data_IF_450015173617
#
_entry.id   IF_450015173617
#
_cell.length_a   1.000
_cell.length_b   1.000
_cell.length_c   1.000
_cell.angle_alpha   90.00
_cell.angle_beta   90.00
_cell.angle_gamma   90.00
#
_symmetry.space_group_name_H-M   'P 1'
#
loop_
_entity.id
_entity.type
_entity.pdbx_description
1 polymer ?
#
# COMPACT_ATOMS: atom_id res chain seq x y z
N UNK A 1 -13.37 -6.64 -3.29
CA UNK A 1 -12.26 -6.55 -3.01
C UNK A 1 -11.86 -7.19 -2.23
N UNK A 2 -10.15 -7.48 -2.36
CA UNK A 2 -9.53 -8.72 -0.93
C UNK A 2 -8.59 -7.85 -0.34
N UNK A 3 -7.88 -7.80 0.37
CA UNK A 3 -7.67 -7.20 0.83
C UNK A 3 -6.42 -8.36 1.82
N UNK A 4 -5.10 -8.11 1.52
CA UNK A 4 -3.75 -9.38 2.17
C UNK A 4 -3.36 -9.40 3.11
N UNK A 5 -4.01 -8.74 3.77
CA UNK A 5 -3.20 -8.54 5.53
C UNK A 5 -3.19 -9.90 6.34
N UNK A 6 -1.85 -9.78 6.07
CA UNK A 6 -1.44 -11.39 6.55
C UNK A 6 -0.71 -12.26 5.96
N UNK A 7 -1.25 -12.19 4.64
CA UNK A 7 -0.71 -12.93 3.28
C UNK A 7 0.41 -13.20 3.12
N UNK A 8 1.17 -13.93 3.34
CA UNK A 8 2.41 -13.77 2.55
C UNK A 8 2.77 -13.80 1.07
N UNK A 9 1.88 -14.84 0.21
CA UNK A 9 2.14 -14.68 -0.96
C UNK A 9 1.02 -14.15 -1.45
N UNK A 10 0.25 -13.17 -2.30
CA UNK A 10 -0.40 -13.14 -2.27
C UNK A 10 -1.37 -13.72 -3.55
N UNK A 11 -0.44 -14.48 -4.61
CA UNK A 11 -0.98 -15.42 -5.64
C UNK A 11 -1.51 -16.42 -4.99
N UNK A 12 -1.29 -17.25 -4.09
CA UNK A 12 -1.25 -18.07 -3.71
C UNK A 12 -3.33 -17.96 -2.92
N UNK A 13 -3.44 -17.30 -3.09
CA UNK A 13 -4.85 -16.71 -2.60
C UNK A 13 -5.50 -16.01 -4.14
N UNK A 14 -5.40 -15.56 -5.17
CA UNK A 14 -5.72 -15.40 -6.78
C UNK A 14 -5.45 -17.07 -7.32
N UNK A 15 -4.87 -17.38 -7.45
CA UNK A 15 -4.71 -18.47 -8.40
C UNK A 15 -6.44 -19.93 -8.37
N UNK A 16 -6.83 -19.75 -6.99
CA UNK A 16 -7.79 -20.40 -6.91
C UNK A 16 -9.29 -20.19 -7.27
N UNK A 17 -8.82 -18.45 -7.65
CA UNK A 17 -10.27 -17.53 -7.98
C UNK A 17 -10.71 -18.12 -9.04
N UNK A 18 -11.79 -18.56 -10.07
CA UNK A 18 -12.27 -18.45 -11.11
C UNK A 18 -12.32 -17.13 -11.87
N UNK A 19 -12.71 -16.20 -10.85
CA UNK A 19 -12.75 -14.86 -11.31
C UNK A 19 -12.28 -13.90 -10.28
N UNK A 20 -11.38 -13.12 -10.77
CA UNK A 20 -10.57 -12.01 -9.81
C UNK A 20 -11.00 -10.90 -9.49
N UNK A 21 -10.81 -10.94 -8.38
CA UNK A 21 -11.56 -9.66 -7.70
C UNK A 21 -11.44 -7.83 -8.44
N UNK A 22 -12.18 -7.27 -8.63
CA UNK A 22 -11.90 -5.96 -8.91
C UNK A 22 -10.51 -5.20 -8.58
N UNK A 23 -10.39 -5.46 -7.11
CA UNK A 23 -9.34 -4.46 -6.39
C UNK A 23 -8.45 -5.39 -5.12
N UNK A 24 -7.26 -5.69 -5.16
CA UNK A 24 -6.52 -6.16 -4.58
C UNK A 24 -5.78 -5.24 -3.49
N UNK A 25 -5.56 -5.34 -2.40
CA UNK A 25 -4.95 -4.52 -1.03
C UNK A 25 -4.09 -5.01 -0.88
N UNK A 26 -2.58 -4.92 -1.20
CA UNK A 26 -1.36 -5.10 -0.60
C UNK A 26 -0.97 -4.59 0.86
N UNK A 27 -1.56 -5.03 1.70
CA UNK A 27 -1.41 -4.66 3.11
C UNK A 27 -0.29 -5.20 4.04
N UNK A 28 0.43 -3.78 4.71
CA UNK A 28 1.35 -4.26 5.41
C UNK A 28 0.66 -3.91 7.16
N UNK A 29 0.89 -5.41 8.10
CA UNK A 29 0.15 -4.93 9.02
C UNK A 29 1.15 -3.76 9.81
N UNK A 30 0.28 -3.05 11.37
CA UNK A 30 0.91 -2.80 12.15
C UNK A 30 1.43 -3.61 12.73
N UNK A 31 2.01 -4.43 13.10
CA UNK A 31 3.22 -5.25 13.62
C UNK A 31 3.81 -5.30 13.36
N UNK A 32 3.75 -5.52 11.50
CA UNK A 32 5.47 -5.49 10.40
C UNK A 32 5.49 -4.07 10.29
N UNK A 33 4.85 -2.77 10.26
CA UNK A 33 5.41 -1.75 10.31
C UNK A 33 6.79 -0.96 11.19
N UNK A 34 6.13 -1.76 12.54
CA UNK A 34 7.08 -1.44 13.57
C UNK A 34 8.43 -2.78 13.50
N UNK A 35 8.54 -3.54 12.13
CA UNK A 35 10.08 -4.73 12.60
C UNK A 35 10.65 -3.83 11.65
N UNK A 36 12.44 -3.42 11.60
CA UNK A 36 13.24 -2.68 11.37
C UNK A 36 12.87 -3.74 9.71
N UNK A 37 12.97 -3.59 8.14
CA UNK A 37 13.00 -4.12 7.10
C UNK A 37 12.25 -4.71 6.80
N UNK A 38 11.01 -4.58 7.30
CA UNK A 38 9.88 -4.88 6.86
C UNK A 38 8.72 -4.03 6.21
N UNK A 39 8.81 -4.19 4.66
CA UNK A 39 8.33 -2.87 3.51
C UNK A 39 7.13 -3.84 3.14
N UNK A 40 6.75 -3.04 2.59
CA UNK A 40 5.51 -3.58 1.34
C UNK A 40 6.16 -4.25 0.17
N UNK A 41 5.98 -5.61 -0.16
CA UNK A 41 6.84 -6.30 -1.05
C UNK A 41 6.03 -5.80 -2.33
N UNK A 42 6.58 -5.15 -3.17
CA UNK A 42 6.50 -4.53 -4.33
C UNK A 42 6.92 -5.33 -5.57
N UNK A 43 7.42 -6.45 -5.01
CA UNK A 43 7.87 -8.02 -6.16
C UNK A 43 6.60 -8.40 -6.43
N UNK A 44 5.57 -8.26 -5.56
CA UNK A 44 4.08 -9.18 -5.33
C UNK A 44 3.08 -8.22 -6.27
N UNK A 45 3.47 -6.72 -6.25
CA UNK A 45 2.54 -6.19 -7.06
C UNK A 45 3.36 -6.20 -8.42
N UNK A 46 4.20 -6.20 -9.16
CA UNK A 46 4.63 -6.74 -10.12
C UNK A 46 3.86 -8.05 -10.86
N UNK A 47 4.32 -8.86 -9.96
CA UNK A 47 3.88 -10.59 -10.17
C UNK A 47 2.54 -10.24 -10.10
N UNK A 48 1.66 -9.61 -9.58
CA UNK A 48 -0.03 -9.40 -10.05
C UNK A 48 -0.23 -8.41 -11.36
N UNK A 49 0.45 -7.81 -11.29
CA UNK A 49 0.07 -7.11 -12.79
C UNK A 49 0.57 -7.90 -13.89
N UNK A 50 1.41 -8.33 -14.00
CA UNK A 50 1.75 -9.49 -14.54
C UNK A 50 0.89 -10.36 -15.23
N UNK A 51 -0.30 -10.74 -14.16
CA UNK A 51 -1.18 -12.20 -14.30
C UNK A 51 -2.40 -12.04 -14.25
N UNK A 52 -3.10 -10.54 -13.59
CA UNK A 52 -4.50 -10.14 -13.54
C UNK A 52 -4.50 -8.65 -13.80
N UNK A 53 -5.70 -8.15 -14.16
CA UNK A 53 -6.08 -7.14 -14.70
C UNK A 53 -6.77 -6.43 -13.63
N UNK A 54 -6.16 -6.01 -13.11
CA UNK A 54 -7.03 -5.97 -11.45
C UNK A 54 -6.46 -4.44 -10.82
N UNK A 55 -6.91 -3.60 -10.01
CA UNK A 55 -6.97 -2.67 -9.09
C UNK A 55 -5.58 -2.74 -7.91
N UNK A 56 -4.89 -2.39 -8.34
CA UNK A 56 -3.84 -2.55 -7.15
C UNK A 56 -3.63 -1.66 -6.21
N UNK A 57 -4.01 -1.92 -4.96
CA UNK A 57 -3.78 -0.60 -3.86
C UNK A 57 -2.90 -1.06 -2.67
N UNK A 58 -1.96 0.04 -2.37
CA UNK A 58 -0.81 -0.57 -1.51
C UNK A 58 -1.11 0.62 0.22
N UNK A 59 -1.04 -0.13 1.09
CA UNK A 59 -1.68 0.33 2.25
C UNK A 59 -0.91 0.16 3.14
N UNK A 60 -0.55 0.68 4.60
CA UNK A 60 0.05 0.18 6.12
C UNK A 60 1.39 0.94 6.05
N UNK A 61 1.21 1.90 6.50
CA UNK A 61 2.31 2.98 7.01
C UNK A 61 3.46 3.65 5.69
N UNK A 62 2.42 3.65 4.78
CA UNK A 62 2.70 3.94 3.51
C UNK A 62 3.54 5.72 3.45
N UNK A 63 4.48 6.12 3.28
CA UNK A 63 5.09 7.84 3.19
C UNK A 63 5.41 8.01 1.98
N UNK A 64 5.78 8.97 1.79
CA UNK A 64 6.10 9.32 -0.07
C UNK A 64 7.05 8.45 -0.30
N UNK A 65 7.99 8.45 -0.05
CA UNK A 65 8.95 7.31 -0.68
C UNK A 65 8.37 5.88 -1.31
N UNK A 66 7.95 5.45 -0.05
CA UNK A 66 6.97 4.39 -0.43
C UNK A 66 5.88 4.81 -1.25
N UNK A 67 4.96 5.51 -1.09
CA UNK A 67 4.14 5.47 -2.06
C UNK A 67 4.37 5.92 -3.84
N UNK A 68 5.70 6.31 -4.05
CA UNK A 68 6.27 6.45 -4.95
C UNK A 68 7.03 5.09 -5.39
N UNK A 69 7.33 4.63 -4.99
CA UNK A 69 7.91 2.98 -5.13
C UNK A 69 6.34 2.07 -5.51
N UNK A 70 5.83 2.59 -5.07
CA UNK A 70 4.23 1.27 -5.32
C UNK A 70 4.10 1.59 -6.96
N UNK A 71 4.12 2.88 -6.56
CA UNK A 71 3.08 2.95 -8.28
C UNK A 71 3.98 2.73 -9.10
N UNK A 72 5.35 3.25 -8.82
CA UNK A 72 6.40 3.09 -9.73
C UNK A 72 6.45 1.25 -10.02
N UNK A 73 6.27 0.91 -9.18
CA UNK A 73 5.94 -1.19 -9.26
C UNK A 73 4.90 -1.43 -10.09
N UNK A 74 3.79 -0.35 -9.95
CA UNK A 74 2.22 -0.65 -10.94
C UNK A 74 1.68 -0.64 -9.84
N UNK A 75 1.22 -0.41 -8.80
CA UNK A 75 -0.12 -0.20 -7.95
C UNK A 75 -0.93 0.69 -8.65
N UNK A 76 -1.78 1.55 -8.51
CA UNK A 76 -3.21 2.04 -9.25
C UNK A 76 -3.58 2.97 -8.08
N UNK A 77 -3.35 2.80 -6.45
CA UNK A 77 -3.66 3.39 -5.09
C UNK A 77 -2.68 3.06 -4.36
N UNK A 78 -2.63 4.35 -3.77
CA UNK A 78 -1.73 4.26 -2.31
C UNK A 78 -2.63 5.23 -1.42
N UNK A 79 -2.89 4.14 -0.06
CA UNK A 79 -3.37 4.34 1.05
C UNK A 79 -2.52 5.24 1.73
N UNK A 80 -2.45 6.67 2.26
CA UNK A 80 -2.13 6.92 3.54
C UNK A 80 -2.85 7.24 4.64
N UNK A 81 -2.12 7.38 5.81
CA UNK A 81 -2.74 7.66 7.28
C UNK A 81 -1.69 8.66 7.92
N UNK A 82 -2.59 9.67 8.15
CA UNK A 82 -2.34 10.53 9.09
C UNK A 82 -2.96 10.70 9.77
N UNK A 83 -1.60 10.80 10.95
CA UNK A 83 -1.87 10.47 12.46
C UNK A 83 -1.07 12.11 13.07
N UNK A 84 -2.39 12.77 14.31
CA UNK A 84 -1.89 13.47 15.19
C UNK A 84 -0.12 13.17 15.84
N UNK A 85 0.94 14.43 16.06
CA UNK A 85 2.02 14.28 16.77
C UNK A 85 2.10 13.10 17.66
N UNK A 86 0.69 13.79 18.56
CA UNK A 86 0.98 12.55 19.56
C UNK A 86 0.15 11.42 19.91
N UNK A 87 -0.32 10.86 18.80
CA UNK A 87 -1.40 9.58 18.41
C UNK A 87 0.13 8.62 18.64
N UNK A 88 -0.44 7.11 19.21
CA UNK A 88 0.30 6.26 19.43
C UNK A 88 0.24 5.38 17.49
N UNK A 89 -0.78 5.97 16.73
CA UNK A 89 -0.73 5.00 15.50
C UNK A 89 0.34 5.40 15.05
N UNK A 90 0.08 4.00 14.03
CA UNK A 90 1.50 4.24 12.93
C UNK A 90 0.70 5.14 11.75
N UNK A 91 1.76 5.80 11.43
CA UNK A 91 1.35 6.87 10.41
C UNK A 91 2.20 8.07 9.83
N UNK A 92 1.85 8.80 8.64
CA UNK A 92 2.68 10.06 8.94
C UNK A 92 2.41 11.16 9.94
N UNK A 93 3.14 11.65 10.88
CA UNK A 93 2.80 12.32 11.77
C UNK A 93 2.96 13.91 10.97
N UNK A 94 1.78 14.19 11.60
CA UNK A 94 1.66 15.98 11.15
C UNK A 94 0.64 16.37 11.44
N UNK A 95 0.45 17.83 12.16
CA UNK A 95 -0.49 18.81 12.25
C UNK A 95 -0.80 19.61 11.32
N UNK A 96 0.10 19.26 10.03
CA UNK A 96 -0.13 20.24 8.80
C UNK A 96 -1.55 20.31 8.17
N UNK A 97 -2.12 21.00 7.25
CA UNK A 97 -3.16 20.80 6.79
C UNK A 97 -3.31 20.03 5.58
N UNK A 98 -4.09 18.99 5.85
CA UNK A 98 -4.17 17.64 5.26
C UNK A 98 -4.25 17.78 3.42
N UNK A 99 -4.61 19.33 2.87
CA UNK A 99 -4.68 19.63 1.57
C UNK A 99 -3.22 19.89 1.09
N UNK A 100 -2.25 20.29 1.67
CA UNK A 100 -0.65 20.45 1.47
C UNK A 100 0.07 18.66 1.77
N UNK A 101 -0.51 18.31 2.24
CA UNK A 101 0.41 17.10 2.71
C UNK A 101 -0.13 16.27 1.33
N UNK A 102 -1.68 16.12 0.91
CA UNK A 102 -1.87 15.58 -0.37
C UNK A 102 -1.44 15.76 -1.75
N UNK A 103 -1.25 16.89 -1.66
CA UNK A 103 -0.51 18.21 -2.70
C UNK A 103 0.82 17.19 -2.70
N UNK A 104 1.46 17.31 -1.56
CA UNK A 104 2.69 16.34 -1.81
C UNK A 104 2.65 14.97 -2.39
N UNK A 105 1.70 13.94 -1.33
CA UNK A 105 1.91 12.76 -2.12
C UNK A 105 1.53 12.82 -3.36
N UNK A 106 0.55 13.88 -4.38
CA UNK A 106 0.10 13.63 -5.77
C UNK A 106 1.56 14.02 -6.44
N UNK A 107 2.06 15.17 -5.79
CA UNK A 107 3.15 15.62 -7.13
C UNK A 107 4.38 14.42 -6.85
N UNK A 108 4.60 13.93 -5.73
CA UNK A 108 5.22 12.79 -5.79
C UNK A 108 5.35 11.31 -6.71
N UNK A 109 3.88 11.08 -6.63
CA UNK A 109 3.47 9.47 -7.75
C UNK A 109 3.53 10.34 -8.83
N UNK A 110 3.09 11.35 -9.43
CA UNK A 110 2.89 12.03 -11.04
C UNK A 110 3.74 11.11 -12.05
#
# INVERSE_FOLDING_TARGET
MIDMLGVDDPLDVLRPLRIPPDVVVLHRGRDEENVRGKVIQYKHVTRIRSKYDVVISAAGGVDLREARSAIFNGANLVVVNLVHPRDSWQGIRTNEDVGQITHQFLDTIK
#
